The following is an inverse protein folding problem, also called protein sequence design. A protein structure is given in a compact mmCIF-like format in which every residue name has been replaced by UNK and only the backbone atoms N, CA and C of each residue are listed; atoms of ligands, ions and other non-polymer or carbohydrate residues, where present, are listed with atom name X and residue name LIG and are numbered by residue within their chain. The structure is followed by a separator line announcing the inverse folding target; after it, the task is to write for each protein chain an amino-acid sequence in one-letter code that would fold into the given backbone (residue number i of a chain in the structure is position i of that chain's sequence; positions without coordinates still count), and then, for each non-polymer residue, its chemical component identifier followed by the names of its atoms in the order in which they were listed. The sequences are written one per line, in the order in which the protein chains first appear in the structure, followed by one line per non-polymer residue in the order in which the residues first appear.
data_IF_560048483682
#
_entry.id   IF_560048483682
#
_cell.length_a   1.000
_cell.length_b   1.000
_cell.length_c   1.000
_cell.angle_alpha   90.00
_cell.angle_beta   90.00
_cell.angle_gamma   90.00
#
_symmetry.space_group_name_H-M   'P 1'
#
loop_
_entity.id
_entity.type
_entity.pdbx_description
1 polymer ?
#
# COMPACT_ATOMS: atom_id res chain seq x y z
N UNK A 1 -2.14 -17.53 10.18
CA UNK A 1 -0.96 -16.78 9.99
C UNK A 1 -1.35 -16.63 8.87
N UNK A 2 -1.77 -15.33 8.08
CA UNK A 2 -1.78 -15.23 6.27
C UNK A 2 0.03 -15.06 6.34
N UNK A 3 -0.41 -15.46 4.60
CA UNK A 3 1.41 -15.27 3.80
C UNK A 3 1.06 -14.22 3.08
N UNK A 4 2.11 -13.09 3.15
CA UNK A 4 2.41 -12.07 2.27
C UNK A 4 1.53 -12.68 0.36
N UNK A 5 0.46 -12.30 0.06
CA UNK A 5 0.39 -12.17 -1.21
C UNK A 5 1.06 -10.90 -2.30
N UNK A 6 2.78 -11.52 -2.86
CA UNK A 6 2.77 -11.07 -3.84
C UNK A 6 2.46 -11.07 -5.74
N UNK A 7 1.58 -12.15 -5.63
CA UNK A 7 0.57 -12.12 -7.13
C UNK A 7 -0.47 -11.24 -7.43
N UNK A 8 -0.38 -10.70 -8.59
CA UNK A 8 -1.34 -10.05 -8.97
C UNK A 8 -3.00 -10.37 -8.10
N UNK A 9 -3.27 -10.19 -6.99
CA UNK A 9 -4.86 -10.48 -6.11
C UNK A 9 -5.90 -9.10 -6.42
N UNK A 10 -5.84 -8.10 -7.14
CA UNK A 10 -6.85 -6.91 -7.10
C UNK A 10 -7.78 -7.17 -8.44
N UNK A 11 -8.51 -7.66 -8.69
CA UNK A 11 -9.60 -7.59 -9.03
C UNK A 11 -9.76 -5.93 -9.82
N UNK A 12 -9.60 -5.60 -11.46
CA UNK A 12 -9.48 -3.95 -11.88
C UNK A 12 -8.36 -3.60 -11.26
N UNK A 13 -7.35 -4.34 -11.57
CA UNK A 13 -5.79 -3.52 -11.25
C UNK A 13 -5.69 -2.43 -11.96
N UNK A 14 -6.02 -1.68 -12.68
CA UNK A 14 -5.80 -0.45 -13.45
C UNK A 14 -6.87 0.52 -12.81
N UNK A 15 -8.50 0.41 -12.75
CA UNK A 15 -9.07 1.15 -12.14
C UNK A 15 -8.62 1.28 -11.17
N UNK A 16 -7.87 0.48 -9.85
CA UNK A 16 -7.40 0.68 -8.49
C UNK A 16 -5.83 1.47 -8.54
N UNK A 17 -5.23 1.42 -9.43
CA UNK A 17 -4.20 1.75 -10.09
C UNK A 17 -4.00 3.62 -10.02
N UNK A 18 -5.46 3.73 -11.16
CA UNK A 18 -5.86 4.89 -11.12
C UNK A 18 -6.33 5.57 -10.41
N UNK A 19 -7.07 5.35 -9.17
CA UNK A 19 -7.54 5.75 -8.08
C UNK A 19 -6.50 5.93 -7.20
N UNK A 20 -5.36 5.49 -7.12
CA UNK A 20 -3.89 6.00 -6.34
C UNK A 20 -3.29 7.23 -7.03
N UNK A 21 -3.42 7.33 -8.39
CA UNK A 21 -2.33 8.58 -9.10
C UNK A 21 -3.85 9.88 -8.97
N UNK A 22 -4.76 9.36 -8.74
CA UNK A 22 -5.84 10.68 -8.97
C UNK A 22 -5.83 11.07 -7.38
N UNK A 23 -5.56 10.25 -6.35
CA UNK A 23 -5.37 10.65 -5.32
C UNK A 23 -4.31 11.46 -5.05
N UNK A 24 -2.89 11.58 -5.92
CA UNK A 24 -1.89 12.63 -5.96
C UNK A 24 -2.35 13.40 -6.74
N UNK A 25 -3.14 13.60 -7.64
CA UNK A 25 -3.42 14.98 -8.68
C UNK A 25 -3.14 15.74 -7.42
N UNK A 26 -2.68 17.50 -7.67
CA UNK A 26 -2.41 18.40 -7.36
C UNK A 26 -1.61 18.78 -5.88
N UNK A 27 -0.87 17.36 -5.45
CA UNK A 27 -0.63 17.55 -4.15
C UNK A 27 1.16 18.29 -4.70
N UNK A 28 1.71 18.73 -3.92
CA UNK A 28 3.45 18.34 -4.04
C UNK A 28 4.24 17.19 -3.30
N UNK A 29 4.67 16.97 -3.43
CA UNK A 29 5.61 15.60 -3.14
C UNK A 29 5.42 15.49 -1.76
N UNK A 30 5.70 16.71 -0.66
CA UNK A 30 6.13 16.72 0.55
C UNK A 30 4.28 16.22 1.05
N UNK A 31 3.14 16.72 0.39
CA UNK A 31 1.95 16.45 0.69
C UNK A 31 1.45 14.66 0.38
N UNK A 32 2.09 14.57 -0.86
CA UNK A 32 2.23 12.99 -1.44
C UNK A 32 2.71 11.96 -0.10
N UNK A 33 3.95 12.77 0.22
CA UNK A 33 4.48 11.51 0.89
C UNK A 33 3.82 11.74 2.53
N UNK A 34 3.31 12.85 2.82
CA UNK A 34 1.91 12.31 4.09
C UNK A 34 1.18 11.55 4.08
N UNK A 35 0.67 12.03 2.76
CA UNK A 35 -0.56 11.04 2.32
C UNK A 35 -0.15 9.06 2.31
N UNK A 36 1.51 9.33 1.60
CA UNK A 36 1.64 7.46 1.40
C UNK A 36 1.56 7.38 3.19
N UNK A 37 2.06 7.92 4.07
CA UNK A 37 2.34 7.55 5.10
C UNK A 37 1.32 7.25 5.76
N UNK A 38 0.29 7.98 5.54
CA UNK A 38 -0.88 7.46 6.12
C UNK A 38 -1.87 6.68 5.65
N UNK A 39 -1.64 6.20 4.29
CA UNK A 39 -2.00 5.42 3.64
C UNK A 39 -1.56 3.67 3.89
N UNK A 40 -0.84 3.49 3.94
CA UNK A 40 0.59 2.58 4.91
C UNK A 40 0.11 2.56 6.15
N UNK A 41 -0.11 3.25 7.30
CA UNK A 41 -0.10 3.37 8.71
C UNK A 41 -2.14 2.47 8.66
N UNK A 42 -2.91 2.86 7.88
CA UNK A 42 -4.24 2.37 7.35
C UNK A 42 -4.20 0.95 6.95
N UNK A 43 -3.14 0.68 5.87
CA UNK A 43 -3.27 -0.65 5.04
C UNK A 43 -2.81 -1.79 6.74
N UNK A 44 -1.68 -1.20 7.13
CA UNK A 44 -1.21 -2.03 8.20
C UNK A 44 -1.94 -2.56 9.32
N UNK A 45 -2.77 -1.32 9.85
CA UNK A 45 -4.10 -1.54 10.80
C UNK A 45 -4.89 -2.74 10.50
N UNK A 46 -5.16 -2.39 8.49
CA UNK A 46 -6.32 -3.30 7.88
C UNK A 46 -5.75 -5.12 7.96
N UNK A 47 -4.71 -4.97 7.56
CA UNK A 47 -4.02 -5.91 7.63
C UNK A 47 -3.84 -6.82 8.92
N UNK A 48 -2.99 -6.37 10.19
CA UNK A 48 -3.33 -6.80 11.51
C UNK A 48 -2.65 -7.83 12.04
N UNK A 49 -1.65 -8.77 10.89
CA UNK A 49 -0.92 -9.59 10.78
C UNK A 49 0.35 -9.33 10.75
N UNK A 50 1.18 -9.23 11.87
CA UNK A 50 2.27 -8.32 12.28
C UNK A 50 3.57 -9.42 11.52
N UNK A 51 3.59 -10.80 10.98
CA UNK A 51 4.26 -12.27 10.00
C UNK A 51 3.77 -11.38 8.19
N UNK A 52 2.78 -11.19 7.77
CA UNK A 52 2.15 -10.63 6.78
C UNK A 52 3.29 -9.34 6.50
N UNK A 53 2.82 -8.40 7.65
CA UNK A 53 3.41 -7.38 7.66
C UNK A 53 4.63 -7.21 7.73
N UNK A 54 5.84 -8.11 8.38
CA UNK A 54 7.43 -8.50 8.42
C UNK A 54 7.87 -8.81 6.72
N UNK A 55 6.93 -9.66 6.30
CA UNK A 55 7.25 -10.14 4.96
C UNK A 55 7.32 -9.14 4.14
N UNK A 56 5.86 -8.39 4.25
CA UNK A 56 5.92 -7.31 3.38
C UNK A 56 7.16 -6.17 3.27
N UNK A 57 7.73 -5.94 4.68
CA UNK A 57 9.13 -4.88 4.53
C UNK A 57 9.91 -5.70 3.84
N UNK A 58 10.08 -6.77 4.19
CA UNK A 58 11.18 -7.62 3.41
C UNK A 58 11.16 -7.40 2.00
N UNK A 59 10.21 -7.55 1.35
CA UNK A 59 9.76 -7.44 0.08
C UNK A 59 10.38 -5.97 -0.05
N UNK A 60 9.90 -4.97 0.54
CA UNK A 60 10.25 -3.37 0.27
C UNK A 60 11.78 -3.24 0.33
N UNK A 61 12.28 -3.99 0.99
CA UNK A 61 13.69 -3.69 1.15
C UNK A 61 14.92 -3.87 0.26
N UNK A 62 14.38 -5.53 -0.64
CA UNK A 62 14.53 -5.48 -1.74
C UNK A 62 15.12 -7.21 -1.57
#
# INVERSE_FOLDING_TARGET
MGKLTTTPNVRGADDVYAMLIDAHEGKTKAESDAFNARLILTLINHIGDAEVIAEALAVAEG
#
